data_IF_757385988055
#
_entry.id   IF_757385988055
#
_cell.length_a   1.000
_cell.length_b   1.000
_cell.length_c   1.000
_cell.angle_alpha   90.00
_cell.angle_beta   90.00
_cell.angle_gamma   90.00
#
_symmetry.space_group_name_H-M   'P 1'
#
loop_
_entity.id
_entity.type
_entity.pdbx_description
1 polymer ?
#
# COMPACT_ATOMS: atom_id res chain seq x y z
N UNK A 1 21.76 -19.35 -1.79
CA UNK A 1 20.99 -18.33 -2.70
C UNK A 1 21.51 -16.86 -2.20
N UNK A 2 22.17 -16.42 -3.42
CA UNK A 2 22.34 -14.83 -3.28
C UNK A 2 20.70 -14.14 -3.27
N UNK A 3 20.43 -13.00 -2.01
CA UNK A 3 19.70 -12.45 -2.21
C UNK A 3 19.99 -10.67 -2.11
N UNK A 4 18.90 -10.42 -3.29
CA UNK A 4 18.86 -8.65 -3.49
C UNK A 4 17.95 -8.14 -2.62
N UNK A 5 17.66 -7.52 -2.15
CA UNK A 5 16.68 -6.48 -1.10
C UNK A 5 16.69 -5.09 -1.84
N UNK A 6 15.28 -4.67 -2.86
CA UNK A 6 15.50 -3.89 -2.64
C UNK A 6 13.90 -3.23 -2.51
N UNK A 7 13.74 -2.15 -1.64
CA UNK A 7 12.75 -1.52 -0.78
C UNK A 7 12.62 -0.29 -1.50
N UNK A 8 11.08 -0.32 -1.63
CA UNK A 8 10.38 1.14 -2.07
C UNK A 8 9.85 2.12 -0.82
N UNK A 9 10.87 2.00 0.40
CA UNK A 9 10.82 2.55 1.22
C UNK A 9 11.14 4.07 1.15
N UNK A 10 10.62 4.90 0.71
CA UNK A 10 11.49 6.51 0.68
C UNK A 10 12.29 7.08 2.00
N UNK A 11 12.17 6.42 2.42
CA UNK A 11 13.25 7.14 3.73
C UNK A 11 14.52 6.36 3.76
N UNK A 12 14.82 5.73 2.38
CA UNK A 12 16.12 5.61 2.17
C UNK A 12 16.37 6.00 1.42
N UNK A 13 17.48 7.19 1.97
CA UNK A 13 18.78 7.37 1.05
C UNK A 13 18.05 8.89 -0.23
N UNK A 14 19.37 9.07 -0.40
CA UNK A 14 18.96 10.75 -1.50
C UNK A 14 18.07 10.25 -2.40
N UNK A 15 17.48 11.09 -3.40
CA UNK A 15 16.72 11.16 -4.65
C UNK A 15 17.55 10.03 -5.93
N UNK A 16 18.80 9.91 -5.85
CA UNK A 16 19.56 8.61 -6.78
C UNK A 16 18.66 7.36 -6.81
N UNK A 17 18.45 7.13 -4.98
CA UNK A 17 17.99 5.74 -5.07
C UNK A 17 16.40 5.64 -4.97
N UNK A 18 15.85 6.77 -5.45
CA UNK A 18 14.37 6.62 -6.04
C UNK A 18 13.64 6.70 -7.01
N UNK A 19 14.84 7.46 -7.83
CA UNK A 19 14.51 6.85 -9.18
C UNK A 19 14.72 5.09 -9.66
N UNK A 20 15.98 4.68 -9.32
CA UNK A 20 16.08 3.35 -9.24
C UNK A 20 15.51 2.76 -8.76
N UNK A 21 14.69 2.74 -7.65
CA UNK A 21 13.61 1.70 -6.90
C UNK A 21 12.40 1.69 -7.82
N UNK A 22 11.88 3.08 -8.61
CA UNK A 22 10.29 3.02 -9.03
C UNK A 22 10.89 2.17 -10.82
N UNK A 23 11.97 2.20 -11.12
CA UNK A 23 12.21 1.71 -12.32
C UNK A 23 12.40 0.18 -11.97
N UNK A 24 12.41 -0.31 -10.71
CA UNK A 24 13.10 -1.91 -10.15
C UNK A 24 11.58 -2.33 -10.16
N UNK A 25 10.47 -1.56 -8.75
CA UNK A 25 9.25 -2.01 -8.78
C UNK A 25 8.43 -1.69 -9.93
N UNK A 26 8.32 -1.20 -11.16
CA UNK A 26 7.46 -1.65 -12.28
C UNK A 26 8.18 -2.47 -12.95
N UNK A 27 9.49 -3.40 -13.11
CA UNK A 27 9.76 -4.43 -13.73
C UNK A 27 9.01 -5.87 -12.55
N UNK A 28 9.41 -6.05 -11.64
CA UNK A 28 9.28 -6.87 -10.51
C UNK A 28 7.53 -6.62 -10.50
N UNK A 29 6.80 -5.53 -10.61
CA UNK A 29 5.48 -5.63 -10.40
C UNK A 29 4.99 -6.21 -11.36
N UNK A 30 5.31 -6.01 -12.87
CA UNK A 30 4.84 -6.84 -13.90
C UNK A 30 4.67 -8.23 -14.05
N UNK A 31 5.95 -9.02 -13.10
CA UNK A 31 5.58 -9.83 -13.13
C UNK A 31 4.77 -10.61 -11.57
N UNK A 32 4.64 -9.72 -11.09
CA UNK A 32 3.32 -9.73 -9.61
C UNK A 32 2.06 -10.00 -9.96
N UNK A 33 2.06 -8.84 -11.24
CA UNK A 33 1.24 -8.48 -11.59
C UNK A 33 0.23 -9.40 -12.57
N UNK A 34 1.31 -10.10 -13.51
CA UNK A 34 1.00 -11.64 -14.31
C UNK A 34 0.81 -12.62 -13.18
N UNK A 35 1.15 -12.59 -12.45
CA UNK A 35 0.99 -13.84 -11.52
C UNK A 35 -0.35 -13.82 -10.88
N UNK A 36 -0.88 -12.65 -10.85
CA UNK A 36 -2.36 -12.59 -9.58
C UNK A 36 -3.07 -12.89 -10.47
N UNK A 37 -2.82 -12.16 -12.12
CA UNK A 37 -3.40 -11.88 -13.53
C UNK A 37 -3.96 -12.95 -13.87
N UNK A 38 -2.91 -14.25 -13.59
CA UNK A 38 -3.10 -15.64 -14.30
C UNK A 38 -3.30 -16.76 -13.42
N UNK A 39 -3.13 -16.51 -12.07
CA UNK A 39 -3.39 -17.17 -10.93
C UNK A 39 -4.93 -18.29 -10.63
N UNK A 40 -4.44 -19.78 -11.39
CA UNK A 40 -5.27 -20.93 -10.52
C UNK A 40 -5.19 -21.44 -9.51
N UNK A 41 -5.86 -22.68 -9.55
CA UNK A 41 -5.78 -23.83 -8.32
C UNK A 41 -5.29 -23.81 -7.14
N UNK A 42 -5.75 -23.02 -6.48
CA UNK A 42 -5.60 -22.17 -4.96
C UNK A 42 -5.86 -23.33 -3.95
N UNK A 43 -4.52 -23.29 -3.41
CA UNK A 43 -5.24 -24.21 -2.44
C UNK A 43 -4.52 -23.76 -0.78
N UNK A 44 -4.71 -23.90 0.03
CA UNK A 44 -4.45 -24.11 1.47
C UNK A 44 -2.92 -24.80 1.45
N UNK A 45 -1.64 -23.92 1.92
CA UNK A 45 -0.83 -24.57 2.48
C UNK A 45 -0.16 -24.50 4.10
N UNK A 46 0.73 -24.83 4.30
CA UNK A 46 1.51 -25.00 5.44
C UNK A 46 2.25 -23.74 5.77
N UNK A 47 2.74 -22.88 6.42
CA UNK A 47 3.28 -21.34 7.22
C UNK A 47 4.74 -22.44 6.61
N UNK A 48 5.23 -24.05 7.12
CA UNK A 48 6.26 -24.22 6.47
C UNK A 48 6.56 -24.70 5.27
N UNK A 49 5.49 -24.60 4.05
CA UNK A 49 5.68 -25.01 2.94
C UNK A 49 6.31 -23.24 1.85
N UNK A 50 5.18 -22.18 2.70
CA UNK A 50 6.12 -21.21 2.29
C UNK A 50 7.47 -20.79 2.91
N UNK A 51 7.85 -20.98 3.91
CA UNK A 51 8.81 -20.94 4.56
C UNK A 51 10.14 -21.52 3.66
N UNK A 52 9.48 -23.12 3.40
CA UNK A 52 11.01 -23.82 2.44
C UNK A 52 10.51 -23.16 1.03
N UNK A 53 9.53 -22.79 0.49
CA UNK A 53 10.02 -21.92 -0.94
C UNK A 53 10.61 -20.33 -1.02
N UNK A 54 10.77 -20.21 0.69
CA UNK A 54 11.15 -18.73 0.79
C UNK A 54 12.99 -19.15 0.40
N UNK A 55 13.30 -20.24 0.73
CA UNK A 55 14.82 -20.60 0.77
C UNK A 55 14.98 -20.99 -0.73
N UNK A 56 14.31 -20.94 -1.34
CA UNK A 56 14.29 -21.13 -3.29
C UNK A 56 14.84 -19.79 -3.24
N UNK A 57 14.61 -19.91 -4.98
CA UNK A 57 15.16 -18.75 -5.92
C UNK A 57 13.95 -18.09 -6.51
N UNK A 58 13.12 -16.58 -6.23
CA UNK A 58 11.80 -15.71 -6.60
C UNK A 58 12.29 -14.66 -6.30
N UNK A 59 10.64 -14.16 -6.72
CA UNK A 59 10.95 -12.74 -5.97
C UNK A 59 9.65 -12.55 -4.62
N UNK A 60 10.67 -11.95 -3.31
CA UNK A 60 9.68 -12.09 -2.58
C UNK A 60 9.33 -10.53 -2.39
N UNK A 61 7.93 -10.10 -1.66
CA UNK A 61 7.02 -8.66 -1.57
C UNK A 61 6.81 -8.91 -0.23
N UNK A 62 7.02 -7.82 0.57
CA UNK A 62 6.86 -7.66 2.08
C UNK A 62 6.07 -6.54 1.98
N UNK A 63 4.81 -6.22 2.21
CA UNK A 63 3.98 -5.08 2.38
C UNK A 63 4.13 -4.62 3.46
N UNK A 64 4.17 -2.94 3.77
CA UNK A 64 3.77 -2.22 5.28
C UNK A 64 2.53 -2.69 5.86
N UNK A 65 1.72 -2.82 5.46
CA UNK A 65 0.17 -2.99 6.20
C UNK A 65 -0.40 -4.52 5.53
N UNK A 66 -1.25 -5.03 6.04
CA UNK A 66 -2.46 -5.92 5.89
C UNK A 66 -2.46 -5.62 4.40
N UNK A 67 -2.50 -6.02 3.32
CA UNK A 67 -2.95 -4.94 1.70
C UNK A 67 -4.11 -6.09 1.47
N UNK A 68 -5.15 -5.76 1.14
CA UNK A 68 -6.05 -6.63 0.49
C UNK A 68 -6.17 -7.12 -0.83
N UNK A 69 -6.24 -7.68 -1.33
CA UNK A 69 -5.81 -8.58 -2.28
C UNK A 69 -6.42 -7.48 -3.64
N UNK A 70 -7.67 -7.43 -3.14
CA UNK A 70 -8.66 -6.62 -4.48
C UNK A 70 -7.64 -5.42 -4.71
N UNK A 71 -7.51 -4.16 -3.54
CA UNK A 71 -6.48 -3.13 -3.93
C UNK A 71 -5.16 -3.31 -4.29
N UNK A 72 -4.38 -4.71 -4.48
CA UNK A 72 -2.95 -4.75 -5.10
C UNK A 72 -3.78 -4.88 -6.50
N UNK A 73 -4.74 -5.75 -6.93
CA UNK A 73 -5.06 -6.48 -7.72
C UNK A 73 -5.29 -5.15 -8.75
N UNK A 74 -6.17 -4.01 -8.36
CA UNK A 74 -6.67 -3.32 -9.18
C UNK A 74 -5.25 -2.52 -9.35
N UNK A 75 -4.71 -2.04 -8.60
CA UNK A 75 -3.13 -1.43 -8.72
C UNK A 75 -2.51 -2.16 -9.95
N UNK A 76 -2.13 -3.36 -9.76
CA UNK A 76 -1.53 -3.75 -10.68
C UNK A 76 -2.01 -4.04 -11.93
N UNK A 77 -3.44 -3.37 -11.94
CA UNK A 77 -4.13 -3.80 -13.32
C UNK A 77 -4.75 -4.63 -13.54
N UNK A 78 -5.04 -5.47 -12.55
CA UNK A 78 -5.50 -7.44 -13.13
C UNK A 78 -6.41 -7.44 -12.02
N UNK A 79 -7.23 -8.33 -12.60
CA UNK A 79 -8.63 -8.82 -11.56
C UNK A 79 -8.13 -10.20 -10.41
N UNK A 80 -8.57 -9.66 -9.34
CA UNK A 80 -8.32 -11.00 -8.11
C UNK A 80 -8.44 -11.86 -8.72
N UNK A 81 -7.95 -13.11 -8.61
CA UNK A 81 -7.51 -14.84 -8.59
C UNK A 81 -9.24 -15.44 -7.85
N UNK A 82 -8.97 -14.35 -7.03
CA UNK A 82 -10.43 -15.63 -6.00
C UNK A 82 -11.56 -14.06 -5.47
N UNK A 83 -12.43 -15.05 -4.86
CA UNK A 83 -13.70 -13.76 -4.53
C UNK A 83 -13.62 -14.14 -2.97
N UNK A 84 -12.16 -14.88 -2.44
CA UNK A 84 -11.89 -14.66 -0.98
C UNK A 84 -11.49 -12.90 -0.62
N UNK A 85 -11.38 -12.80 0.54
CA UNK A 85 -11.00 -11.52 0.97
C UNK A 85 -9.89 -11.82 1.38
N UNK A 86 -8.83 -11.75 0.89
CA UNK A 86 -7.24 -12.14 1.66
C UNK A 86 -7.00 -10.51 1.47
N UNK A 87 -6.44 -10.80 2.57
CA UNK A 87 -5.69 -9.23 3.46
C UNK A 87 -3.92 -10.10 3.81
N UNK A 88 -3.49 -9.41 2.25
CA UNK A 88 -1.98 -10.19 2.22
C UNK A 88 -1.18 -9.14 2.78
N UNK A 89 -0.63 -9.97 3.42
CA UNK A 89 1.34 -9.50 4.04
C UNK A 89 2.34 -9.64 3.23
N UNK A 90 2.36 -11.06 2.65
CA UNK A 90 3.44 -11.23 2.06
C UNK A 90 2.96 -11.97 0.95
N UNK A 91 4.20 -11.80 -0.55
CA UNK A 91 3.91 -12.30 -1.71
C UNK A 91 5.04 -13.31 -1.98
N UNK A 92 5.17 -14.35 -2.79
CA UNK A 92 6.35 -14.85 -3.23
C UNK A 92 5.79 -15.74 -4.45
N UNK A 93 6.92 -15.34 -5.57
CA UNK A 93 6.55 -16.00 -6.74
C UNK A 93 7.91 -16.74 -6.51
N UNK A 94 7.58 -18.01 -6.41
CA UNK A 94 8.83 -18.90 -6.39
C UNK A 94 8.76 -19.60 -7.58
N UNK A 95 10.22 -19.57 -7.86
CA UNK A 95 11.00 -20.67 -9.00
C UNK A 95 10.93 -22.37 -8.37
N UNK A 96 9.92 -22.84 -7.88
CA UNK A 96 9.62 -24.34 -7.60
C UNK A 96 9.42 -24.57 -8.35
N UNK A 97 8.64 -24.55 -9.36
CA UNK A 97 8.25 -25.46 -10.97
C UNK A 97 9.22 -25.61 -12.13
N UNK A 98 8.87 -26.33 -13.11
CA UNK A 98 9.95 -26.48 -14.26
C UNK A 98 9.78 -25.28 -14.85
N UNK A 99 8.62 -25.10 -15.33
CA UNK A 99 8.39 -23.96 -16.52
C UNK A 99 7.56 -22.54 -16.27
N UNK A 100 6.87 -22.75 -14.98
CA UNK A 100 6.20 -21.71 -14.73
C UNK A 100 6.40 -21.35 -13.15
N UNK A 101 6.27 -20.38 -12.72
CA UNK A 101 6.49 -19.79 -11.40
C UNK A 101 5.14 -19.82 -10.30
N UNK A 102 5.69 -20.61 -9.24
CA UNK A 102 4.40 -20.70 -8.47
C UNK A 102 4.35 -19.39 -7.37
N UNK A 103 2.18 -19.01 -6.85
CA UNK A 103 2.60 -17.70 -6.02
C UNK A 103 2.21 -18.32 -5.00
N UNK A 104 3.04 -17.91 -4.21
CA UNK A 104 2.15 -17.48 -3.01
C UNK A 104 1.46 -16.51 -2.29
N UNK A 105 0.95 -16.46 -1.54
CA UNK A 105 -0.16 -15.51 -0.63
C UNK A 105 0.08 -15.56 0.77
N UNK A 106 0.80 -14.59 1.45
CA UNK A 106 0.22 -14.68 2.70
C UNK A 106 -0.70 -13.69 3.55
N UNK A 107 -1.67 -14.07 4.17
CA UNK A 107 -2.68 -13.51 4.73
C UNK A 107 -2.36 -13.92 6.41
N UNK A 108 -2.06 -12.82 7.09
CA UNK A 108 -2.01 -13.38 8.58
C UNK A 108 -2.58 -13.29 9.38
N UNK A 109 -4.01 -13.43 9.02
CA UNK A 109 -5.39 -13.93 9.66
C UNK A 109 -5.58 -15.41 9.07
N UNK A 110 -5.74 -15.52 7.87
CA UNK A 110 -6.29 -16.71 6.76
C UNK A 110 -5.19 -18.38 6.76
N UNK A 111 -3.90 -17.59 6.49
CA UNK A 111 -3.10 -18.59 6.45
C UNK A 111 -2.13 -18.37 4.94
N UNK A 112 -1.80 -19.07 4.58
CA UNK A 112 -1.25 -19.30 3.53
C UNK A 112 -1.70 -19.80 2.26
N UNK A 113 -1.60 -19.26 0.88
CA UNK A 113 -2.45 -19.57 -0.56
C UNK A 113 -1.43 -19.58 -1.74
N UNK A 114 -0.97 -20.91 -2.07
CA UNK A 114 -0.44 -21.16 -3.09
C UNK A 114 -1.19 -20.81 -4.64
N UNK A 115 -1.15 -20.94 -5.70
CA UNK A 115 -1.52 -20.94 -7.10
C UNK A 115 -0.55 -21.02 -8.00
N UNK A 116 -0.90 -21.77 -9.43
CA UNK A 116 -0.52 -21.89 -10.02
C UNK A 116 -0.39 -20.88 -10.84
N UNK A 117 0.09 -19.91 -12.07
CA UNK A 117 0.61 -19.16 -12.40
C UNK A 117 1.24 -19.60 -13.99
N UNK A 118 0.91 -18.52 -15.08
CA UNK A 118 1.12 -18.34 -16.50
C UNK A 118 2.60 -17.71 -16.35
N UNK A 119 3.28 -17.35 -15.68
CA UNK A 119 4.53 -16.23 -15.39
C UNK A 119 5.67 -17.32 -15.79
N UNK A 120 6.37 -17.13 -16.69
CA UNK A 120 7.67 -18.08 -17.28
C UNK A 120 8.87 -18.09 -16.06
N UNK A 121 8.98 -19.03 -15.83
CA UNK A 121 10.21 -19.70 -14.53
C UNK A 121 11.62 -18.75 -15.05
N UNK A 122 11.47 -19.12 -16.36
CA UNK A 122 12.91 -18.55 -17.29
C UNK A 122 13.11 -17.31 -17.21
N UNK A 123 11.98 -16.77 -17.56
CA UNK A 123 11.85 -15.04 -17.47
C UNK A 123 12.10 -14.39 -16.17
N UNK A 124 12.07 -15.21 -15.01
CA UNK A 124 12.01 -14.34 -13.88
C UNK A 124 13.30 -14.79 -13.47
N UNK A 125 13.93 -15.95 -13.87
CA UNK A 125 15.50 -16.47 -13.64
C UNK A 125 16.08 -15.50 -14.21
N UNK A 126 15.78 -14.99 -15.64
CA UNK A 126 17.24 -14.41 -16.65
C UNK A 126 16.96 -12.53 -15.65
N UNK A 127 15.29 -12.69 -14.98
CA UNK A 127 15.61 -11.33 -14.77
C UNK A 127 16.46 -11.05 -13.39
N UNK A 128 16.50 -12.34 -12.31
CA UNK A 128 17.34 -12.63 -11.13
C UNK A 128 18.71 -12.68 -11.14
N UNK A 129 19.38 -13.38 -12.58
CA UNK A 129 20.47 -12.97 -13.05
C UNK A 129 21.21 -12.12 -13.78
N UNK A 130 20.28 -10.87 -13.99
CA UNK A 130 20.50 -10.25 -14.30
C UNK A 130 21.01 -8.64 -13.37
N UNK A 131 20.60 -9.04 -12.02
CA UNK A 131 20.83 -8.13 -10.45
C UNK A 131 22.08 -8.46 -9.82
N UNK A 132 22.93 -7.74 -9.60
CA UNK A 132 24.08 -7.79 -9.03
C UNK A 132 24.42 -7.88 -7.52
N UNK A 133 24.64 -8.63 -7.15
CA UNK A 133 25.37 -9.16 -5.83
C UNK A 133 23.86 -9.39 -4.80
N UNK A 134 24.32 -9.59 -3.34
CA UNK A 134 23.83 -9.87 -2.12
C UNK A 134 23.82 -8.94 -1.15
N UNK A 135 22.56 -8.20 -0.57
CA UNK A 135 22.70 -7.54 0.01
C UNK A 135 21.99 -7.74 1.49
N UNK A 136 21.34 -8.69 1.38
CA UNK A 136 20.97 -9.30 2.75
C UNK A 136 20.46 -11.11 2.74
N UNK A 137 20.17 -11.42 4.06
CA UNK A 137 19.50 -12.79 4.04
C UNK A 137 18.21 -12.58 5.05
N UNK A 138 17.45 -13.54 5.01
CA UNK A 138 16.46 -13.41 6.25
C UNK A 138 17.25 -14.54 7.20
N UNK A 139 16.66 -13.80 8.78
CA UNK A 139 17.05 -14.35 9.83
C UNK A 139 17.63 -15.58 10.16
N UNK A 140 16.12 -16.48 9.68
CA UNK A 140 16.02 -17.83 9.70
C UNK A 140 17.29 -18.58 9.08
N UNK A 141 18.13 -18.01 7.88
CA UNK A 141 19.04 -18.58 7.54
C UNK A 141 19.98 -18.23 7.98
N UNK A 142 20.91 -17.18 9.04
CA UNK A 142 21.66 -16.74 9.57
C UNK A 142 21.98 -17.63 10.92
N UNK A 143 21.33 -18.50 11.37
CA UNK A 143 21.55 -19.60 12.84
C UNK A 143 20.87 -19.01 14.15
N UNK A 144 21.27 -19.74 14.91
CA UNK A 144 20.54 -19.18 16.58
C UNK A 144 20.91 -18.02 16.89
N UNK A 145 22.01 -16.90 16.63
CA UNK A 145 21.97 -15.74 16.55
C UNK A 145 20.91 -15.23 16.35
N UNK A 146 19.79 -15.48 15.48
CA UNK A 146 18.99 -14.67 14.91
C UNK A 146 17.34 -15.66 15.23
N UNK A 147 17.23 -16.51 16.19
CA UNK A 147 16.23 -17.10 16.21
C UNK A 147 15.11 -16.46 16.80
N UNK A 148 15.12 -15.30 17.95
CA UNK A 148 14.08 -14.45 17.87
C UNK A 148 13.48 -13.58 17.48
N UNK A 149 14.22 -13.72 16.44
CA UNK A 149 13.66 -12.71 15.10
C UNK A 149 12.87 -13.39 14.25
N UNK A 150 11.68 -12.90 14.10
CA UNK A 150 10.60 -13.63 13.14
C UNK A 150 11.69 -13.59 11.63
N UNK A 151 11.22 -14.59 11.53
CA UNK A 151 11.86 -15.85 10.45
C UNK A 151 11.97 -14.91 8.75
N UNK A 152 10.67 -13.71 8.52
CA UNK A 152 10.82 -12.66 7.46
C UNK A 152 11.87 -11.68 7.43
N UNK A 153 12.28 -12.04 9.01
CA UNK A 153 12.99 -10.27 9.65
C UNK A 153 14.52 -10.62 7.97
N UNK A 154 14.21 -9.48 7.02
CA UNK A 154 15.64 -9.22 6.29
C UNK A 154 16.58 -8.91 7.25
N UNK A 155 17.98 -9.24 7.36
CA UNK A 155 19.37 -8.96 7.54
C UNK A 155 20.28 -8.10 6.56
N UNK A 156 20.71 -7.09 6.50
CA UNK A 156 21.63 -6.63 5.73
C UNK A 156 22.77 -6.46 6.42
N UNK A 157 23.89 -6.57 4.97
CA UNK A 157 25.45 -6.64 5.51
C UNK A 157 25.91 -5.61 5.93
N UNK A 158 25.08 -4.48 5.02
CA UNK A 158 25.28 -2.90 5.58
C UNK A 158 24.08 -2.18 6.14
N UNK A 159 23.96 -1.35 7.12
CA UNK A 159 23.02 -0.59 7.11
C UNK A 159 22.99 0.61 6.37
N UNK A 160 22.57 1.55 5.35
CA UNK A 160 22.17 3.39 5.62
C UNK A 160 21.42 3.39 6.64
N UNK A 161 22.32 4.71 7.43
CA UNK A 161 21.52 5.98 8.44
C UNK A 161 19.80 6.37 7.66
N UNK A 162 18.87 5.49 8.16
CA UNK A 162 17.61 6.32 8.32
C UNK A 162 17.53 7.77 8.53
N UNK A 163 17.12 8.50 7.79
CA UNK A 163 16.62 9.62 8.25
C UNK A 163 15.27 9.78 8.56
N UNK A 164 14.90 9.74 9.75
CA UNK A 164 13.48 9.85 10.22
C UNK A 164 13.04 11.74 9.72
N UNK A 165 12.24 11.78 8.51
CA UNK A 165 11.27 12.84 8.58
C UNK A 165 10.51 12.83 9.72
N UNK A 166 10.55 13.56 10.94
CA UNK A 166 9.10 13.89 11.19
C UNK A 166 8.69 15.20 10.69
N UNK A 167 7.66 14.38 9.29
CA UNK A 167 6.94 15.74 9.53
C UNK A 167 5.87 16.41 10.45
N UNK A 168 6.10 17.80 10.05
CA UNK A 168 4.78 18.57 11.38
C UNK A 168 3.46 17.98 10.39
N UNK A 169 2.09 17.91 10.99
CA UNK A 169 1.09 17.93 10.21
C UNK A 169 1.01 18.81 9.03
N UNK A 170 0.67 18.20 7.64
CA UNK A 170 0.45 19.12 6.75
C UNK A 170 -0.55 20.36 6.69
N UNK A 171 -1.45 19.57 7.37
CA UNK A 171 -2.65 20.68 7.21
C UNK A 171 -2.88 21.53 8.73
N UNK A 172 -2.10 21.45 9.59
CA UNK A 172 -1.88 22.34 10.90
C UNK A 172 -1.82 23.88 10.84
N UNK A 173 -0.97 24.18 9.63
CA UNK A 173 -0.47 25.58 9.32
C UNK A 173 -0.96 26.32 8.50
N UNK A 174 -1.99 25.65 8.02
CA UNK A 174 -2.58 25.66 6.18
C UNK A 174 -3.41 27.09 6.70
N UNK A 175 -3.03 27.78 5.67
CA UNK A 175 -4.43 29.23 5.65
C UNK A 175 -5.86 28.75 5.15
N UNK A 176 -6.57 28.67 6.28
CA UNK A 176 -8.06 28.00 5.75
C UNK A 176 -9.09 28.49 4.82
N UNK A 177 -8.68 29.52 4.12
CA UNK A 177 -9.01 29.76 2.87
C UNK A 177 -8.49 29.37 1.85
N UNK A 178 -7.33 28.48 1.69
CA UNK A 178 -6.73 27.98 0.73
C UNK A 178 -7.37 26.14 1.48
N UNK A 179 -7.26 25.57 1.98
CA UNK A 179 -7.63 24.74 2.49
C UNK A 179 -8.94 23.89 2.11
N UNK A 180 -10.18 25.74 2.20
CA UNK A 180 -11.40 25.83 2.00
C UNK A 180 -11.95 25.32 0.72
N UNK A 181 -10.52 26.41 -0.22
CA UNK A 181 -10.69 26.21 -1.66
C UNK A 181 -10.43 24.65 -2.39
N UNK A 182 -9.37 24.53 -1.85
CA UNK A 182 -9.10 22.88 -2.03
C UNK A 182 -9.88 21.88 -1.44
N UNK A 183 -10.69 22.50 -0.72
CA UNK A 183 -12.00 20.80 -0.26
C UNK A 183 -12.79 21.52 -1.10
N UNK A 184 -12.97 22.15 -1.88
CA UNK A 184 -14.02 22.84 -2.34
C UNK A 184 -15.20 23.13 -1.97
N UNK A 185 -15.15 24.19 -1.19
CA UNK A 185 -15.64 24.98 -0.17
C UNK A 185 -15.47 26.79 -1.02
N UNK A 186 -16.21 27.53 -0.78
CA UNK A 186 -16.64 28.86 -0.62
C UNK A 186 -15.33 29.71 0.39
N UNK A 187 -14.13 30.30 0.05
CA UNK A 187 -13.42 30.58 0.99
C UNK A 187 -14.00 31.70 1.94
N UNK A 188 -15.10 32.54 1.50
CA UNK A 188 -15.73 33.58 1.84
C UNK A 188 -16.91 33.03 2.08
N UNK A 189 -17.35 32.21 2.66
CA UNK A 189 -18.51 31.84 3.37
C UNK A 189 -19.04 32.94 4.09
N UNK A 190 -19.82 33.49 4.76
CA UNK A 190 -19.98 34.07 5.93
C UNK A 190 -21.13 33.31 6.77
N UNK A 191 -21.19 31.24 6.64
CA UNK A 191 -21.72 30.31 7.21
C UNK A 191 -20.48 29.29 7.69
N UNK A 192 -19.76 30.64 8.66
CA UNK A 192 -18.78 29.71 9.37
C UNK A 192 -18.79 30.04 11.07
N UNK A 193 -18.55 29.33 11.84
CA UNK A 193 -18.17 29.48 12.83
C UNK A 193 -17.09 29.11 14.12
N UNK A 194 -16.36 29.48 14.96
CA UNK A 194 -15.37 28.53 15.42
C UNK A 194 -16.57 27.81 17.39
N UNK A 195 -16.13 26.83 17.11
CA UNK A 195 -16.63 26.22 18.41
C UNK A 195 -16.07 26.86 19.64
N UNK A 196 -16.07 26.30 20.72
CA UNK A 196 -15.62 26.34 22.11
C UNK A 196 -14.26 25.44 22.17
N UNK A 197 -14.32 23.98 21.30
CA UNK A 197 -13.18 23.69 20.86
C UNK A 197 -11.75 24.22 20.36
N UNK A 198 -12.15 25.19 19.62
CA UNK A 198 -11.51 25.67 18.47
C UNK A 198 -11.86 25.12 17.18
N UNK A 199 -12.90 24.10 17.36
CA UNK A 199 -12.87 23.80 15.85
C UNK A 199 -13.53 24.69 15.11
N UNK A 200 -12.99 24.77 13.98
CA UNK A 200 -13.72 25.69 12.93
C UNK A 200 -14.66 25.34 11.86
N UNK A 201 -15.88 25.48 12.06
CA UNK A 201 -17.07 25.09 11.22
C UNK A 201 -17.32 25.80 9.94
N UNK A 202 -17.58 25.35 8.92
CA UNK A 202 -17.83 25.80 7.44
C UNK A 202 -19.13 25.13 6.90
N UNK A 203 -20.18 25.84 6.63
CA UNK A 203 -21.18 25.07 6.15
C UNK A 203 -21.66 25.82 4.84
N UNK A 204 -22.06 24.72 3.66
CA UNK A 204 -22.17 25.55 2.48
C UNK A 204 -23.72 24.38 2.38
N UNK A 205 -25.09 24.92 2.38
CA UNK A 205 -26.27 24.07 1.99
C UNK A 205 -26.34 22.78 3.48
N UNK A 206 -26.39 21.52 3.04
CA UNK A 206 -26.28 20.32 3.67
C UNK A 206 -24.71 19.89 3.71
N UNK A 207 -23.71 20.69 3.07
CA UNK A 207 -22.47 20.32 3.45
C UNK A 207 -21.92 20.82 4.63
N UNK A 208 -20.85 20.07 5.48
CA UNK A 208 -20.56 20.88 6.74
C UNK A 208 -18.73 20.55 6.47
N UNK A 209 -17.74 20.91 6.54
CA UNK A 209 -16.34 20.82 6.93
C UNK A 209 -16.19 21.48 8.18
N UNK A 210 -15.73 20.47 8.82
CA UNK A 210 -14.86 20.97 10.66
C UNK A 210 -13.53 20.84 10.32
N UNK A 211 -12.59 21.81 10.24
CA UNK A 211 -11.52 22.27 10.60
C UNK A 211 -10.95 21.73 12.29
N UNK A 212 -10.04 20.98 12.43
CA UNK A 212 -9.94 20.92 14.04
C UNK A 212 -8.43 21.74 13.88
N UNK A 213 -8.60 21.87 15.48
CA UNK A 213 -6.92 22.74 15.98
C UNK A 213 -5.80 21.78 15.50
N UNK A 214 -5.70 20.53 15.80
CA UNK A 214 -4.78 19.75 15.72
C UNK A 214 -4.21 19.20 14.10
N UNK A 215 -5.30 19.96 13.01
CA UNK A 215 -5.21 19.90 11.52
C UNK A 215 -5.99 18.47 11.20
N UNK A 216 -6.61 17.70 12.00
CA UNK A 216 -8.06 16.79 11.42
C UNK A 216 -9.04 17.38 10.78
N UNK A 217 -9.58 16.97 9.71
CA UNK A 217 -10.57 16.93 8.79
C UNK A 217 -11.38 16.60 9.27
N UNK A 218 -13.01 17.09 9.72
CA UNK A 218 -14.13 16.07 9.17
C UNK A 218 -14.98 16.76 8.22
N UNK A 219 -15.27 15.94 7.37
CA UNK A 219 -16.42 16.34 6.87
C UNK A 219 -18.10 15.16 6.71
N UNK A 220 -19.05 16.44 6.80
CA UNK A 220 -20.51 15.86 6.71
C UNK A 220 -21.25 16.44 5.87
N UNK A 221 -22.06 15.64 5.10
CA UNK A 221 -22.59 16.06 3.93
C UNK A 221 -23.53 15.17 3.53
N UNK A 222 -24.83 15.61 3.22
CA UNK A 222 -26.20 15.10 2.17
C UNK A 222 -25.26 14.29 1.02
N UNK A 223 -26.25 13.64 -0.15
CA UNK A 223 -25.63 12.88 -1.12
C UNK A 223 -25.00 13.94 -1.69
N UNK A 224 -23.78 14.06 -2.31
CA UNK A 224 -22.81 14.78 -2.58
C UNK A 224 -23.05 14.68 -4.46
N UNK A 225 -23.42 16.24 -4.87
CA UNK A 225 -23.23 16.29 -6.01
C UNK A 225 -22.23 15.65 -7.07
N UNK A 226 -22.76 15.31 -8.36
CA UNK A 226 -21.94 14.36 -8.96
C UNK A 226 -20.31 15.34 -8.90
N UNK A 227 -18.86 14.54 -9.13
CA UNK A 227 -17.41 14.97 -8.92
C UNK A 227 -17.39 16.12 -7.70
N UNK A 228 -17.46 16.03 -6.70
CA UNK A 228 -17.59 16.90 -5.03
C UNK A 228 -16.17 15.93 -4.95
N UNK A 229 -15.40 16.62 -4.05
CA UNK A 229 -14.19 15.90 -3.83
C UNK A 229 -14.33 14.95 -2.93
N UNK A 230 -15.00 15.06 -1.58
CA UNK A 230 -15.73 13.85 -0.63
C UNK A 230 -16.50 13.11 -1.53
N UNK A 231 -16.81 13.02 -2.41
CA UNK A 231 -17.88 12.02 -3.09
C UNK A 231 -16.94 10.81 -3.33
N UNK A 232 -17.01 9.68 -3.56
CA UNK A 232 -16.48 8.15 -3.37
C UNK A 232 -17.26 7.69 -4.82
N UNK A 233 -16.50 7.92 -6.29
CA UNK A 233 -16.90 7.59 -7.31
C UNK A 233 -16.48 5.77 -7.30
N UNK A 234 -17.61 5.21 -7.14
CA UNK A 234 -18.21 3.83 -7.14
C UNK A 234 -19.05 3.11 -8.32
N UNK A 235 -18.54 2.06 -8.67
CA UNK A 235 -19.25 1.70 -9.79
C UNK A 235 -20.48 0.83 -9.36
N UNK A 236 -20.98 0.56 -7.87
CA UNK A 236 -21.83 0.30 -7.36
C UNK A 236 -22.23 1.41 -5.70
N UNK A 237 -22.99 1.94 -6.13
CA UNK A 237 -23.69 2.93 -4.92
C UNK A 237 -23.93 2.40 -3.51
N UNK A 238 -24.35 0.96 -4.08
CA UNK A 238 -24.70 0.07 -2.51
C UNK A 238 -23.69 -0.40 -1.85
N UNK A 239 -22.73 -0.56 -2.76
CA UNK A 239 -21.87 -1.47 -2.18
C UNK A 239 -20.29 -0.92 -2.74
N UNK A 240 -19.02 -0.07 -1.75
CA UNK A 240 -18.00 0.38 -2.21
C UNK A 240 -17.29 -0.25 -1.85
N UNK A 241 -16.43 -0.96 -2.58
CA UNK A 241 -15.38 -2.07 -2.56
C UNK A 241 -14.14 -0.89 -2.06
N UNK A 242 -13.31 -1.81 -1.21
CA UNK A 242 -12.17 -1.77 -0.59
C UNK A 242 -10.80 -0.75 -1.81
N UNK A 243 -11.37 -1.48 -2.89
CA UNK A 243 -9.83 -0.71 -3.59
C UNK A 243 -10.79 0.92 -4.22
N UNK A 244 -12.05 0.66 -4.27
CA UNK A 244 -12.47 2.03 -4.40
C UNK A 244 -12.60 3.40 -3.20
N UNK A 245 -12.68 2.85 -2.44
CA UNK A 245 -12.01 3.29 -0.92
C UNK A 245 -11.06 3.86 -0.70
N UNK A 246 -10.25 3.20 -1.28
CA UNK A 246 -8.53 3.44 -1.24
C UNK A 246 -8.03 4.70 -2.18
N UNK A 247 -8.88 4.12 -3.37
CA UNK A 247 -8.65 5.45 -4.59
C UNK A 247 -8.81 6.78 -4.36
N UNK A 248 -10.17 6.63 -3.56
CA UNK A 248 -11.04 7.92 -3.42
C UNK A 248 -9.93 8.97 -2.02
N UNK A 249 -9.68 8.02 -0.96
CA UNK A 249 -9.16 8.41 0.52
C UNK A 249 -7.42 9.13 -0.32
N UNK A 250 -7.14 8.48 -0.89
CA UNK A 250 -5.20 8.68 -2.18
C UNK A 250 -5.97 9.78 -2.73
N UNK A 251 -6.82 10.28 -3.55
CA UNK A 251 -7.16 11.52 -4.08
C UNK A 251 -7.68 12.13 -3.60
N UNK A 252 -8.24 12.33 -2.20
CA UNK A 252 -8.75 13.24 -1.45
C UNK A 252 -7.60 13.97 -0.68
N UNK A 253 -6.45 12.82 -0.11
CA UNK A 253 -5.44 13.06 1.01
C UNK A 253 -4.55 14.14 -0.30
N UNK A 254 -4.31 13.41 -1.21
CA UNK A 254 -3.46 14.11 -2.52
C UNK A 254 -3.89 15.42 -2.62
N UNK A 255 -4.95 15.70 -3.37
CA UNK A 255 -6.17 17.16 -3.53
C UNK A 255 -5.08 18.13 -2.31
N UNK A 256 -5.75 17.77 -1.15
CA UNK A 256 -5.79 18.28 -0.16
C UNK A 256 -4.40 18.60 0.33
N UNK A 257 -3.02 18.07 0.43
CA UNK A 257 -1.59 18.23 1.20
C UNK A 257 -0.86 18.85 -0.58
N UNK A 258 -1.49 18.40 -1.44
CA UNK A 258 -0.46 19.02 -2.53
C UNK A 258 0.12 20.23 -2.53
N UNK A 259 1.76 20.01 -2.55
CA UNK A 259 2.62 21.13 -2.75
C UNK A 259 2.94 21.71 -1.25
N UNK A 260 2.08 20.81 -0.07
CA UNK A 260 3.17 20.70 1.30
C UNK A 260 3.85 19.96 1.53
N UNK A 261 3.22 18.15 1.42
CA UNK A 261 4.41 17.47 1.56
C UNK A 261 5.44 17.47 0.76
N UNK A 262 6.08 18.32 0.15
CA UNK A 262 7.39 18.52 -0.61
C UNK A 262 7.65 17.22 -1.63
N UNK A 263 8.78 16.45 -1.77
CA UNK A 263 8.69 15.42 -1.88
C UNK A 263 8.33 14.12 -1.38
N UNK A 264 7.57 14.22 -0.07
CA UNK A 264 7.13 12.89 0.64
C UNK A 264 5.84 12.56 -0.31
N UNK A 265 5.85 10.85 -0.34
CA UNK A 265 4.25 10.09 -0.62
C UNK A 265 3.58 9.79 0.07
N UNK A 266 2.81 9.76 -0.09
CA UNK A 266 1.47 8.65 0.75
C UNK A 266 1.62 7.41 0.91
N UNK A 267 1.41 6.52 1.58
CA UNK A 267 1.52 5.25 1.88
C UNK A 267 0.21 4.43 2.38
N UNK A 268 -0.08 3.68 1.58
CA UNK A 268 -1.55 3.05 2.56
C UNK A 268 -0.83 2.61 3.78
N UNK A 269 -1.45 3.14 4.92
CA UNK A 269 -0.75 1.86 6.26
C UNK A 269 -1.78 0.65 6.37
N UNK A 270 -3.72 0.85 6.39
CA UNK A 270 -4.35 -0.21 6.81
C UNK A 270 -5.64 -0.09 6.31
N UNK A 271 -6.49 -0.81 5.91
CA UNK A 271 -7.84 -0.02 5.82
C UNK A 271 -8.52 -1.19 6.99
N UNK A 272 -9.26 -0.24 7.55
CA UNK A 272 -10.52 -1.22 8.83
C UNK A 272 -11.68 -0.42 8.64
N UNK A 273 -13.00 -1.89 8.21
CA UNK A 273 -14.21 -1.15 8.23
C UNK A 273 -15.06 -2.17 8.97
N UNK A 274 -16.13 -1.36 9.35
CA UNK A 274 -17.06 -2.12 10.13
C UNK A 274 -18.39 -1.88 9.72
N UNK A 275 -19.21 -1.80 10.27
CA UNK A 275 -20.66 -1.60 9.95
C UNK A 275 -20.93 -0.21 9.48
N UNK A 276 -20.57 0.54 10.42
CA UNK A 276 -20.29 2.25 10.26
C UNK A 276 -19.80 2.97 9.45
N UNK A 277 -18.40 1.98 9.34
CA UNK A 277 -17.78 3.27 8.17
C UNK A 277 -16.36 2.18 7.54
N UNK A 278 -15.77 2.92 7.49
CA UNK A 278 -14.22 2.44 6.76
C UNK A 278 -13.18 3.61 7.04
N UNK A 279 -12.05 3.32 7.56
CA UNK A 279 -10.88 3.90 7.46
C UNK A 279 -9.82 3.28 6.75
N UNK A 280 -9.27 4.56 5.98
CA UNK A 280 -8.24 4.19 4.89
C UNK A 280 -6.60 5.06 5.70
#
# INVERSE_FOLDING_TARGET
PVRIVQSNDFIRSGLDALTTADDTFETVGSFLGEAIGSARSISSVSENTFLSALDGSGLYFAFACDLPLEVLSARLGVQSPTARQLDVRRCLLSLDGEDTATLYLQDTKQGVYRFSTAVSAASVKDYLESQDGGNADFARSLGEGYASLSPYTLVFDSVSVRRELSAANALSDYPSEELLRRAEFNPHTKDRYVESSGTEVVIEGQRKLYLHPDGMLSYSGGAAADGFLFAVAAADAAHISRAELCAAARGLVGALTQGRIGDAALFLSGIESDDDGATV
#
